data_IF_138454943634
#
_entry.id   IF_138454943634
#
_cell.length_a   1.000
_cell.length_b   1.000
_cell.length_c   1.000
_cell.angle_alpha   90.00
_cell.angle_beta   90.00
_cell.angle_gamma   90.00
#
_symmetry.space_group_name_H-M   'P 1'
#
loop_
_entity.id
_entity.type
_entity.pdbx_description
1 polymer ?
#
# COMPACT_ATOMS: atom_id res chain seq x y z
N UNK A 1 62.62 -34.10 41.47
CA UNK A 1 61.44 -34.58 41.41
C UNK A 1 60.89 -34.88 40.04
N UNK A 2 60.09 -35.91 40.23
CA UNK A 2 59.50 -36.87 38.83
C UNK A 2 58.82 -35.64 37.96
N UNK A 3 58.44 -35.91 36.25
CA UNK A 3 58.47 -37.11 35.66
C UNK A 3 57.48 -36.59 34.28
N UNK A 4 57.76 -37.32 33.11
CA UNK A 4 56.62 -38.07 32.36
C UNK A 4 56.59 -36.93 31.17
N UNK A 5 56.57 -37.67 29.53
CA UNK A 5 55.78 -37.00 28.23
C UNK A 5 54.61 -37.16 28.45
N UNK A 6 54.27 -36.45 27.46
CA UNK A 6 53.15 -37.26 26.02
C UNK A 6 52.71 -35.89 25.56
N UNK A 7 52.69 -36.01 23.97
CA UNK A 7 52.28 -36.00 22.41
C UNK A 7 51.28 -34.88 22.36
N UNK A 8 51.22 -34.30 21.23
CA UNK A 8 50.44 -33.29 20.64
C UNK A 8 49.22 -33.66 20.31
N UNK A 9 48.24 -32.71 19.62
CA UNK A 9 48.40 -31.97 18.11
C UNK A 9 47.87 -30.64 17.98
N UNK A 10 48.56 -29.90 16.86
CA UNK A 10 48.02 -29.05 15.69
C UNK A 10 46.38 -28.41 15.38
N UNK A 11 46.24 -27.37 15.50
CA UNK A 11 44.97 -26.75 14.75
C UNK A 11 46.56 -25.68 13.61
N UNK A 12 46.03 -25.17 12.65
CA UNK A 12 46.73 -24.87 11.75
C UNK A 12 45.57 -23.47 11.65
N UNK A 13 46.19 -22.15 11.77
CA UNK A 13 46.50 -20.95 11.18
C UNK A 13 46.88 -20.45 9.86
N UNK A 14 46.28 -20.78 8.89
CA UNK A 14 46.91 -20.04 7.50
C UNK A 14 46.43 -18.58 7.55
N UNK A 15 47.26 -17.22 7.47
CA UNK A 15 46.50 -16.06 7.37
C UNK A 15 47.10 -16.15 5.99
N UNK A 16 45.71 -15.56 5.09
CA UNK A 16 46.11 -14.47 4.04
C UNK A 16 44.75 -13.66 3.67
N UNK A 17 45.11 -12.38 3.70
CA UNK A 17 45.11 -11.45 2.70
C UNK A 17 43.41 -11.02 2.96
N UNK A 18 43.60 -9.18 3.24
CA UNK A 18 42.34 -8.42 3.29
C UNK A 18 42.13 -7.88 1.71
N UNK A 19 41.30 -8.60 1.41
CA UNK A 19 40.59 -8.09 0.02
C UNK A 19 39.55 -6.98 0.27
N UNK A 20 39.51 -5.72 0.09
CA UNK A 20 38.19 -4.91 -0.26
C UNK A 20 37.10 -5.39 -0.94
N UNK A 21 36.08 -5.26 -0.34
CA UNK A 21 34.82 -5.91 -1.61
C UNK A 21 34.12 -4.82 -2.22
N UNK A 22 34.76 -5.04 -3.73
CA UNK A 22 34.09 -4.30 -4.66
C UNK A 22 32.80 -5.06 -5.04
N UNK A 23 31.52 -4.38 -5.59
CA UNK A 23 29.82 -4.76 -6.58
C UNK A 23 29.53 -6.19 -6.20
N UNK A 24 28.56 -6.28 -6.76
CA UNK A 24 26.96 -5.92 -6.18
C UNK A 24 26.50 -7.43 -6.43
N UNK A 25 26.70 -8.60 -5.09
CA UNK A 25 26.38 -10.04 -5.15
C UNK A 25 25.63 -10.33 -4.46
N UNK A 26 25.45 -9.19 -3.25
CA UNK A 26 24.79 -9.35 -2.49
C UNK A 26 23.27 -9.37 -2.68
N UNK A 27 22.78 -8.18 -3.65
CA UNK A 27 21.31 -7.98 -3.86
C UNK A 27 20.97 -9.39 -4.97
N UNK A 28 21.61 -9.78 -5.46
CA UNK A 28 21.33 -10.96 -6.60
C UNK A 28 21.48 -12.39 -5.49
N UNK A 29 21.94 -12.24 -4.82
CA UNK A 29 21.75 -13.77 -3.89
C UNK A 29 20.68 -14.15 -3.04
N UNK A 30 19.78 -12.40 -2.49
CA UNK A 30 18.88 -12.28 -1.74
C UNK A 30 17.92 -12.71 -2.76
N UNK A 31 17.49 -12.67 -3.72
CA UNK A 31 16.48 -12.38 -5.12
C UNK A 31 16.71 -13.64 -5.29
N UNK A 32 17.89 -14.21 -5.93
CA UNK A 32 17.84 -15.80 -5.77
C UNK A 32 17.41 -16.72 -4.48
N UNK A 33 17.64 -16.27 -3.18
CA UNK A 33 17.03 -17.02 -2.52
C UNK A 33 15.73 -16.90 -1.59
N UNK A 34 15.06 -15.45 -2.60
CA UNK A 34 13.68 -15.34 -2.26
C UNK A 34 12.46 -16.10 -3.11
N UNK A 35 13.36 -16.14 -4.49
CA UNK A 35 12.98 -17.35 -5.59
C UNK A 35 12.99 -18.97 -5.59
N UNK A 36 14.09 -19.12 -4.61
CA UNK A 36 14.38 -20.26 -4.18
C UNK A 36 12.95 -20.62 -2.90
N UNK A 37 12.98 -19.88 -2.13
CA UNK A 37 11.94 -19.87 -0.63
C UNK A 37 10.38 -19.88 -1.39
N UNK A 38 10.45 -18.71 -2.34
CA UNK A 38 9.14 -18.96 -2.75
C UNK A 38 8.44 -20.34 -3.43
N UNK A 39 9.63 -20.74 -4.36
CA UNK A 39 9.09 -21.86 -5.07
C UNK A 39 9.37 -23.40 -4.43
N UNK A 40 9.72 -23.44 -2.90
CA UNK A 40 9.74 -24.47 -1.99
C UNK A 40 8.12 -24.46 -1.10
N UNK A 41 7.92 -22.81 -0.71
CA UNK A 41 6.61 -22.71 -0.09
C UNK A 41 5.56 -22.78 -1.34
N UNK A 42 5.41 -22.82 -2.81
CA UNK A 42 4.80 -23.25 -3.50
C UNK A 42 4.66 -24.63 -4.03
N UNK A 43 5.49 -25.56 -3.71
CA UNK A 43 6.13 -26.70 -3.74
C UNK A 43 5.48 -27.68 -2.54
N UNK A 44 5.90 -27.10 -1.73
CA UNK A 44 5.19 -28.25 -0.12
C UNK A 44 3.79 -27.59 0.14
N UNK A 45 2.56 -26.85 -1.18
CA UNK A 45 1.14 -26.65 -1.70
C UNK A 45 0.70 -27.65 -2.69
N UNK A 46 1.50 -28.48 -3.24
CA UNK A 46 0.93 -29.49 -4.15
C UNK A 46 -0.22 -29.05 -5.42
N UNK A 47 -0.47 -28.06 -5.52
CA UNK A 47 -0.87 -27.44 -6.71
C UNK A 47 -0.38 -26.86 -7.57
N UNK A 48 -0.59 -27.33 -8.47
CA UNK A 48 0.22 -26.80 -9.78
C UNK A 48 -1.35 -25.48 -10.16
N UNK A 49 -1.04 -24.33 -10.64
CA UNK A 49 -1.24 -23.36 -11.47
C UNK A 49 -1.83 -23.83 -12.18
N UNK A 50 -3.68 -23.81 -12.40
CA UNK A 50 -4.12 -24.19 -13.44
C UNK A 50 -3.69 -22.99 -14.61
N UNK A 51 -4.14 -23.35 -15.91
CA UNK A 51 -3.44 -22.07 -16.89
C UNK A 51 -4.61 -21.07 -17.07
N UNK A 52 -4.13 -20.01 -17.05
CA UNK A 52 -5.09 -18.65 -17.29
C UNK A 52 -4.98 -18.61 -18.91
N UNK A 53 -6.43 -18.52 -19.13
CA UNK A 53 -6.75 -18.42 -20.46
C UNK A 53 -7.55 -16.83 -20.57
N UNK A 54 -7.57 -16.24 -21.50
CA UNK A 54 -8.44 -14.80 -21.53
C UNK A 54 -9.92 -14.73 -21.13
N UNK A 55 -10.75 -15.85 -21.12
CA UNK A 55 -11.97 -16.32 -20.62
C UNK A 55 -11.94 -16.10 -18.95
N UNK A 56 -10.76 -16.69 -18.53
CA UNK A 56 -10.74 -17.16 -16.85
C UNK A 56 -10.54 -15.37 -16.42
N UNK A 57 -9.42 -14.74 -16.83
CA UNK A 57 -9.16 -13.53 -16.94
C UNK A 57 -10.20 -12.41 -16.81
N UNK A 58 -10.50 -12.37 -17.38
CA UNK A 58 -12.44 -11.33 -17.53
C UNK A 58 -13.36 -12.21 -16.65
N UNK A 59 -13.17 -13.62 -15.93
CA UNK A 59 -13.97 -13.90 -15.07
C UNK A 59 -14.46 -12.68 -14.09
N UNK A 60 -15.37 -12.80 -13.07
CA UNK A 60 -15.79 -11.52 -11.41
C UNK A 60 -14.62 -12.33 -10.79
N UNK A 61 -13.92 -10.95 -10.71
CA UNK A 61 -12.84 -11.15 -9.88
C UNK A 61 -13.32 -10.86 -8.30
N UNK A 62 -13.78 -12.43 -7.64
CA UNK A 62 -14.42 -12.71 -6.24
C UNK A 62 -13.28 -12.20 -5.35
N UNK A 63 -12.98 -10.91 -4.78
CA UNK A 63 -12.29 -10.77 -3.94
C UNK A 63 -13.04 -11.58 -2.16
N UNK A 64 -12.28 -12.64 -1.51
CA UNK A 64 -12.29 -13.38 -0.37
C UNK A 64 -11.81 -12.87 0.28
N UNK A 65 -12.79 -11.26 1.39
CA UNK A 65 -12.24 -10.69 2.55
C UNK A 65 -12.10 -11.30 3.26
N UNK A 66 -12.17 -12.80 4.01
CA UNK A 66 -11.42 -13.71 4.63
C UNK A 66 -9.84 -13.80 4.21
N UNK A 67 -9.55 -13.66 3.23
CA UNK A 67 -8.23 -14.37 2.83
C UNK A 67 -7.14 -12.89 2.00
N UNK A 68 -7.29 -12.54 3.01
CA UNK A 68 -6.67 -10.84 2.53
C UNK A 68 -4.97 -10.65 3.01
N UNK A 69 -5.00 -11.80 3.54
CA UNK A 69 -3.30 -12.21 3.24
C UNK A 69 -2.65 -13.56 2.57
N UNK A 70 -3.62 -14.21 1.80
CA UNK A 70 -3.36 -14.64 0.93
C UNK A 70 -3.08 -14.51 -0.45
N UNK A 71 -2.51 -15.22 -0.99
CA UNK A 71 -2.21 -14.65 -2.33
C UNK A 71 -3.69 -14.47 -3.23
N UNK A 72 -3.24 -13.40 -3.95
CA UNK A 72 -5.04 -13.40 -4.95
C UNK A 72 -5.16 -14.59 -5.64
N UNK A 73 -6.33 -15.17 -6.19
CA UNK A 73 -6.95 -15.84 -6.90
C UNK A 73 -5.99 -15.71 -8.46
N UNK A 74 -5.98 -16.76 -9.04
CA UNK A 74 -5.01 -16.40 -10.32
C UNK A 74 -5.95 -16.01 -11.35
N UNK A 75 -4.77 -15.19 -12.31
CA UNK A 75 -5.11 -14.84 -13.51
C UNK A 75 -5.15 -13.32 -13.25
N UNK A 76 -5.55 -12.41 -12.09
CA UNK A 76 -5.33 -11.26 -11.72
C UNK A 76 -4.09 -10.39 -12.50
N UNK A 77 -2.46 -11.01 -12.52
CA UNK A 77 -1.42 -10.75 -12.91
C UNK A 77 -1.61 -10.55 -14.49
N UNK A 78 -2.93 -10.80 -15.04
CA UNK A 78 -3.00 -10.78 -16.47
C UNK A 78 -3.29 -9.80 -17.21
N UNK A 79 -4.52 -9.26 -16.20
CA UNK A 79 -5.21 -7.65 -16.73
C UNK A 79 -3.91 -6.68 -15.72
N UNK A 80 -3.45 -7.26 -14.28
CA UNK A 80 -2.85 -6.42 -13.39
C UNK A 80 -1.33 -6.87 -12.98
N UNK A 81 -0.66 -7.16 -13.85
CA UNK A 81 0.83 -7.62 -13.61
C UNK A 81 1.96 -7.34 -12.84
N UNK A 82 1.42 -6.28 -12.23
CA UNK A 82 1.71 -5.66 -10.89
C UNK A 82 1.38 -5.54 -9.43
N UNK A 83 -0.11 -6.12 -9.46
CA UNK A 83 -0.79 -6.65 -8.07
C UNK A 83 0.17 -7.04 -7.25
N UNK A 84 1.24 -8.32 -7.17
CA UNK A 84 2.16 -8.79 -6.80
C UNK A 84 2.79 -7.63 -6.12
N UNK A 85 3.30 -6.56 -6.87
CA UNK A 85 4.14 -5.41 -6.19
C UNK A 85 3.37 -4.76 -4.96
N UNK A 86 2.06 -4.71 -5.40
CA UNK A 86 0.91 -4.15 -4.23
C UNK A 86 1.48 -4.73 -2.66
N UNK A 87 0.97 -6.12 -2.83
CA UNK A 87 1.17 -7.36 -2.11
C UNK A 87 2.35 -7.88 -1.15
N UNK A 88 3.36 -7.62 -2.01
CA UNK A 88 4.48 -8.41 -1.60
C UNK A 88 5.14 -7.72 -0.41
N UNK A 89 5.64 -7.97 0.45
CA UNK A 89 6.48 -6.98 1.79
C UNK A 89 8.23 -6.81 1.18
N UNK A 90 8.44 -7.43 0.34
CA UNK A 90 9.79 -7.43 -0.39
C UNK A 90 9.88 -6.50 -0.89
N UNK A 91 11.33 -5.81 -0.35
CA UNK A 91 11.45 -4.61 -1.21
C UNK A 91 12.59 -4.83 -2.65
N UNK A 92 11.13 -5.15 -3.79
CA UNK A 92 11.94 -5.41 -5.16
C UNK A 92 11.79 -3.84 -5.84
N UNK A 93 12.73 -3.09 -6.14
CA UNK A 93 12.80 -1.73 -6.90
C UNK A 93 11.86 -1.86 -8.63
N UNK A 94 10.85 -0.66 -7.90
CA UNK A 94 10.50 -0.21 -9.21
C UNK A 94 10.97 0.69 -9.83
N UNK A 95 10.90 0.13 -11.58
CA UNK A 95 11.31 0.84 -12.76
C UNK A 95 10.58 1.91 -12.75
N UNK A 96 10.82 3.06 -13.19
CA UNK A 96 9.95 4.59 -13.83
C UNK A 96 8.58 4.28 -13.96
N UNK A 97 8.58 3.10 -15.35
CA UNK A 97 7.13 2.83 -15.66
C UNK A 97 6.11 2.14 -14.56
N UNK A 98 6.52 1.40 -13.95
CA UNK A 98 5.84 0.85 -12.98
C UNK A 98 5.39 1.87 -11.63
N UNK A 99 5.98 2.59 -11.74
CA UNK A 99 5.83 3.55 -10.48
C UNK A 99 4.71 4.58 -11.41
N UNK A 100 4.89 4.89 -12.49
CA UNK A 100 3.64 5.53 -13.62
C UNK A 100 2.53 5.11 -13.56
N UNK A 101 2.04 3.63 -13.60
CA UNK A 101 1.31 2.51 -13.81
C UNK A 101 0.87 2.79 -12.62
N UNK A 102 1.65 2.47 -11.23
CA UNK A 102 0.85 2.78 -10.06
C UNK A 102 -0.05 3.99 -9.55
N UNK A 103 1.07 5.20 -9.71
CA UNK A 103 0.05 6.01 -9.70
C UNK A 103 -1.27 6.07 -10.76
N UNK A 104 -1.58 5.52 -11.89
CA UNK A 104 -2.60 5.63 -12.82
C UNK A 104 -3.31 4.75 -12.09
N UNK A 105 -3.19 3.78 -11.39
CA UNK A 105 -4.01 3.05 -10.81
C UNK A 105 -4.17 3.36 -9.37
N UNK A 106 -3.52 3.92 -8.86
CA UNK A 106 -4.67 4.78 -7.39
C UNK A 106 -5.20 5.95 -7.64
N UNK A 107 -4.83 6.67 -8.91
CA UNK A 107 -6.21 7.91 -9.30
C UNK A 107 -7.88 7.28 -9.66
N UNK A 108 -7.33 5.63 -10.35
CA UNK A 108 -8.35 5.37 -10.68
C UNK A 108 -9.42 4.42 -9.99
N UNK A 109 -8.45 3.78 -9.13
CA UNK A 109 -9.06 2.42 -8.22
C UNK A 109 -10.54 2.93 -7.83
N UNK A 110 -11.29 1.81 -7.74
CA UNK A 110 -12.72 2.52 -7.45
C UNK A 110 -12.93 2.63 -5.95
N UNK A 111 -11.78 1.99 -5.24
CA UNK A 111 -11.95 2.67 -3.87
C UNK A 111 -11.81 3.73 -3.29
N UNK A 112 -10.89 4.35 -3.85
CA UNK A 112 -10.15 5.97 -4.00
C UNK A 112 -11.36 6.59 -4.97
N UNK A 113 -11.49 6.63 -6.00
CA UNK A 113 -12.93 7.44 -6.30
C UNK A 113 -14.24 7.65 -5.15
N UNK A 114 -14.40 6.41 -4.78
CA UNK A 114 -15.55 5.93 -3.97
C UNK A 114 -15.82 7.02 -2.72
N UNK A 115 -14.38 7.06 -2.08
CA UNK A 115 -13.57 7.56 -0.50
C UNK A 115 -13.72 9.31 -1.19
N UNK A 116 -13.43 9.53 -1.97
CA UNK A 116 -12.88 10.73 -2.61
C UNK A 116 -14.67 11.52 -2.80
N UNK A 117 -15.71 11.03 -3.49
CA UNK A 117 -16.79 11.48 -4.20
C UNK A 117 -17.89 11.15 -2.41
N UNK A 118 -17.27 10.33 -1.86
CA UNK A 118 -18.37 10.10 -0.43
C UNK A 118 -17.71 11.34 0.25
N UNK A 119 -16.85 11.49 0.67
CA UNK A 119 -16.15 12.74 0.99
C UNK A 119 -16.70 14.20 0.50
N UNK A 120 -16.61 14.01 -0.83
CA UNK A 120 -17.52 15.19 -1.36
C UNK A 120 -18.55 15.49 -0.85
N UNK A 121 -19.52 14.52 -0.99
CA UNK A 121 -21.11 14.53 -0.63
C UNK A 121 -21.17 14.60 0.57
N UNK A 122 -20.75 14.54 1.58
CA UNK A 122 -20.82 14.56 3.49
C UNK A 122 -20.32 16.44 3.31
N UNK A 123 -19.41 16.63 2.63
CA UNK A 123 -18.65 18.40 2.87
C UNK A 123 -19.81 19.26 2.45
N UNK A 124 -20.49 18.69 1.37
CA UNK A 124 -21.47 19.49 0.44
C UNK A 124 -23.02 19.57 0.94
N UNK A 125 -23.20 18.25 2.28
CA UNK A 125 -24.44 18.17 2.92
C UNK A 125 -24.30 18.77 4.23
N UNK A 126 -23.09 18.95 4.88
CA UNK A 126 -22.98 19.13 6.21
C UNK A 126 -22.47 20.90 6.06
N UNK A 127 -22.18 21.02 4.92
CA UNK A 127 -21.84 23.20 4.57
C UNK A 127 -22.61 23.03 3.44
N UNK A 128 -23.85 23.77 3.31
CA UNK A 128 -24.32 24.11 2.09
C UNK A 128 -23.94 25.40 1.86
N UNK A 129 -22.74 26.06 2.19
CA UNK A 129 -22.38 27.78 1.95
C UNK A 129 -20.75 27.19 1.73
N UNK A 130 -20.28 26.19 0.84
CA UNK A 130 -18.91 26.05 0.58
C UNK A 130 -18.98 26.70 -0.75
N UNK A 131 -17.60 26.88 -1.55
CA UNK A 131 -16.54 27.57 -2.39
C UNK A 131 -17.28 27.13 -3.52
N UNK A 132 -17.92 25.48 -3.38
CA UNK A 132 -18.62 25.29 -4.65
C UNK A 132 -20.11 24.85 -5.12
N UNK A 133 -21.08 25.78 -3.99
CA UNK A 133 -22.05 25.74 -4.29
C UNK A 133 -22.82 24.78 -3.33
N UNK A 134 -24.36 24.64 -2.89
CA UNK A 134 -24.78 23.03 -2.66
C UNK A 134 -25.53 22.57 -3.23
N UNK A 135 -25.79 21.21 -3.13
CA UNK A 135 -26.46 20.41 -3.59
C UNK A 135 -25.75 19.81 -4.56
N UNK A 136 -26.20 18.73 -5.42
CA UNK A 136 -25.63 17.96 -6.77
C UNK A 136 -24.57 18.68 -8.08
N UNK A 137 -24.97 19.99 -7.94
CA UNK A 137 -24.03 20.87 -8.96
C UNK A 137 -22.92 21.17 -7.55
N UNK A 138 -22.96 21.39 -6.93
CA UNK A 138 -21.37 21.74 -5.46
C UNK A 138 -20.96 20.40 -5.15
N UNK A 139 -21.84 19.33 -5.24
CA UNK A 139 -21.02 18.30 -5.25
C UNK A 139 -19.99 17.79 -6.39
N UNK A 140 -20.43 17.88 -7.37
CA UNK A 140 -20.46 17.59 -9.23
C UNK A 140 -18.82 18.61 -8.94
N UNK A 141 -18.79 19.69 -8.42
CA UNK A 141 -17.13 20.63 -8.69
C UNK A 141 -16.49 20.20 -7.39
N UNK A 142 -16.96 19.82 -6.08
CA UNK A 142 -16.17 19.52 -5.45
C UNK A 142 -15.57 17.94 -5.76
N UNK A 143 -16.44 17.11 -5.84
CA UNK A 143 -15.70 15.81 -6.16
C UNK A 143 -14.34 15.78 -7.56
N UNK A 144 -15.36 16.84 -8.46
CA UNK A 144 -14.26 16.82 -9.98
C UNK A 144 -13.17 17.72 -9.46
N UNK A 145 -12.79 18.73 -8.03
CA UNK A 145 -11.70 19.62 -7.81
C UNK A 145 -10.59 18.21 -7.54
N UNK A 146 -11.36 17.50 -5.91
CA UNK A 146 -11.10 16.42 -4.99
C UNK A 146 -10.27 15.36 -5.90
N UNK A 147 -10.62 15.29 -6.93
CA UNK A 147 -10.29 13.78 -7.84
C UNK A 147 -8.94 14.35 -8.90
N UNK A 148 -9.01 15.51 -9.44
CA UNK A 148 -8.04 16.12 -9.75
C UNK A 148 -6.75 16.44 -8.82
N UNK A 149 -7.24 17.12 -7.56
CA UNK A 149 -5.81 16.90 -6.29
C UNK A 149 -5.74 15.41 -6.45
N UNK A 150 -6.13 14.57 -6.30
CA UNK A 150 -6.05 12.91 -6.05
C UNK A 150 -4.91 12.79 -7.16
N UNK A 151 -5.31 13.05 -8.56
CA UNK A 151 -4.44 12.71 -9.65
C UNK A 151 -3.20 13.35 -9.43
N UNK A 152 -3.10 14.70 -9.15
CA UNK A 152 -1.90 15.15 -8.73
C UNK A 152 -1.27 14.47 -8.15
N UNK A 153 -1.58 14.68 -6.67
CA UNK A 153 -1.25 13.68 -5.94
C UNK A 153 -0.37 12.75 -5.79
N UNK A 154 -1.27 11.34 -6.60
CA UNK A 154 -0.38 10.05 -7.14
C UNK A 154 0.61 10.73 -8.04
N UNK A 155 0.01 11.37 -8.97
CA UNK A 155 1.27 11.78 -9.71
C UNK A 155 2.53 12.50 -9.89
N UNK A 156 2.84 13.63 -8.43
CA UNK A 156 3.57 13.74 -7.87
C UNK A 156 4.57 13.17 -7.04
N UNK A 157 3.19 11.94 -6.18
CA UNK A 157 3.76 11.51 -5.05
C UNK A 157 3.86 10.05 -4.87
N UNK A 158 3.60 9.31 -5.85
CA UNK A 158 4.07 8.59 -6.48
C UNK A 158 4.44 8.09 -7.65
N UNK A 159 4.79 8.76 -8.46
CA UNK A 159 5.08 8.83 -9.47
C UNK A 159 6.77 9.79 -9.93
N UNK A 160 6.41 11.06 -10.26
CA UNK A 160 7.10 12.10 -10.96
C UNK A 160 8.54 11.61 -9.89
N UNK A 161 8.01 12.12 -8.52
CA UNK A 161 9.17 12.47 -7.09
C UNK A 161 9.92 10.95 -6.60
N UNK A 162 8.97 9.92 -6.77
CA UNK A 162 9.55 8.81 -6.59
C UNK A 162 10.55 8.05 -7.69
N UNK A 163 10.32 8.75 -8.87
CA UNK A 163 11.02 8.05 -9.62
C UNK A 163 12.07 8.63 -10.38
N UNK A 164 12.25 10.32 -9.65
CA UNK A 164 13.61 11.39 -9.62
C UNK A 164 14.54 10.87 -8.48
N UNK A 165 13.96 10.62 -7.19
CA UNK A 165 14.81 10.12 -6.26
C UNK A 165 15.20 9.06 -6.01
N UNK A 166 14.47 8.09 -6.62
CA UNK A 166 14.47 6.78 -6.69
C UNK A 166 14.26 6.31 -5.12
N UNK A 167 13.24 6.64 -4.67
CA UNK A 167 12.24 6.69 -3.62
C UNK A 167 10.90 5.24 -4.51
N UNK A 168 11.18 4.09 -3.40
CA UNK A 168 9.35 3.43 -3.31
C UNK A 168 8.66 4.24 -2.79
N UNK A 169 7.20 4.21 -3.37
CA UNK A 169 6.04 4.68 -2.77
C UNK A 169 5.26 4.28 -2.41
N UNK A 170 5.33 2.85 -2.33
CA UNK A 170 4.41 1.54 -1.64
C UNK A 170 4.59 2.02 0.17
N UNK A 171 3.35 1.64 0.68
CA UNK A 171 2.91 1.46 2.07
C UNK A 171 3.28 -0.09 2.07
N UNK A 172 4.45 -0.70 3.33
CA UNK A 172 4.06 -2.21 3.51
C UNK A 172 3.51 -2.08 4.79
N UNK A 173 2.77 -3.25 4.97
CA UNK A 173 1.59 -3.50 6.17
C UNK A 173 2.67 -4.51 6.93
N UNK A 174 2.51 -4.06 8.84
CA UNK A 174 2.98 -5.19 9.52
C UNK A 174 1.70 -5.87 10.04
N UNK A 175 0.93 -6.54 9.52
CA UNK A 175 -0.14 -7.18 10.19
C UNK A 175 0.10 -8.15 11.84
N UNK A 176 1.81 -8.99 11.86
CA UNK A 176 1.71 -9.96 12.94
C UNK A 176 2.63 -8.86 14.66
N UNK A 177 2.25 -7.59 14.02
CA UNK A 177 3.09 -6.71 14.85
C UNK A 177 1.66 -5.96 16.08
N UNK A 178 1.95 -5.82 17.35
CA UNK A 178 1.41 -5.00 18.19
C UNK A 178 0.65 -3.53 17.99
N UNK A 179 -0.58 -3.12 18.43
CA UNK A 179 -1.83 -2.64 17.49
C UNK A 179 -0.62 -1.13 17.94
N UNK A 180 0.15 -0.50 19.00
CA UNK A 180 0.73 0.35 18.52
C UNK A 180 2.20 1.01 17.73
N UNK A 181 2.79 -0.50 18.01
CA UNK A 181 4.06 -0.26 16.96
C UNK A 181 3.05 -0.28 15.38
N UNK A 182 2.12 -0.44 15.38
CA UNK A 182 1.54 -0.84 13.46
C UNK A 182 1.37 0.85 13.24
N UNK A 183 0.64 1.37 14.56
CA UNK A 183 -0.03 3.13 14.45
C UNK A 183 1.40 3.75 14.59
N UNK A 184 2.34 3.62 15.07
CA UNK A 184 3.90 4.64 15.25
C UNK A 184 4.39 4.23 13.77
N UNK A 185 4.59 2.88 13.32
CA UNK A 185 4.86 2.70 11.86
C UNK A 185 4.27 3.67 10.78
N UNK A 186 3.05 3.68 10.77
CA UNK A 186 1.77 4.04 9.75
C UNK A 186 2.39 5.35 9.46
N UNK A 187 2.50 6.26 10.84
CA UNK A 187 2.62 7.64 11.08
C UNK A 187 4.07 8.04 10.85
N UNK A 188 5.25 7.05 11.03
CA UNK A 188 6.42 7.37 10.67
C UNK A 188 6.62 7.24 9.02
N UNK A 189 5.78 6.46 8.12
CA UNK A 189 6.13 6.23 6.90
C UNK A 189 5.38 7.24 6.05
N UNK A 190 4.35 8.67 6.39
CA UNK A 190 4.89 10.02 6.12
C UNK A 190 5.27 10.70 6.31
N UNK A 191 6.50 10.27 6.90
CA UNK A 191 7.79 11.30 6.98
C UNK A 191 8.97 10.41 6.20
N UNK A 192 9.19 9.40 6.66
CA UNK A 192 10.20 8.20 6.60
C UNK A 192 9.84 7.43 5.70
N UNK A 193 10.69 6.93 3.96
CA UNK A 193 10.51 6.24 3.09
C UNK A 193 11.52 5.64 2.83
N UNK A 194 11.31 4.47 1.83
CA UNK A 194 12.31 3.30 1.63
C UNK A 194 13.11 3.97 0.48
N UNK A 195 14.09 3.65 -0.04
CA UNK A 195 14.92 4.13 -1.42
C UNK A 195 14.42 2.51 -2.02
N UNK A 196 14.52 2.49 -2.95
CA UNK A 196 14.42 1.31 -4.35
C UNK A 196 15.53 0.75 -3.69
N UNK A 197 16.75 1.08 -3.13
CA UNK A 197 18.15 0.07 -2.51
C UNK A 197 17.65 -0.24 -1.21
N UNK A 198 16.47 0.13 -0.77
CA UNK A 198 16.20 -0.62 0.34
C UNK A 198 16.40 0.06 1.59
N UNK A 199 17.50 0.99 1.47
CA UNK A 199 17.82 2.05 2.63
C UNK A 199 16.26 3.47 3.20
N UNK A 200 16.83 3.85 4.10
CA UNK A 200 15.48 4.68 4.62
C UNK A 200 15.73 6.34 4.48
N UNK A 201 15.36 6.65 4.21
CA UNK A 201 15.21 8.03 3.50
C UNK A 201 14.19 8.68 3.60
N UNK A 202 13.75 10.41 3.93
CA UNK A 202 12.63 11.17 4.47
C UNK A 202 12.13 10.71 2.85
N UNK A 203 10.69 10.66 2.88
CA UNK A 203 9.70 10.39 2.52
C UNK A 203 9.41 12.07 1.05
N UNK A 204 10.63 12.18 0.43
CA UNK A 204 10.67 13.27 -0.35
C UNK A 204 9.09 13.07 -1.38
N UNK A 205 8.22 12.34 -1.43
CA UNK A 205 7.27 11.63 -2.39
C UNK A 205 6.24 12.59 -1.47
N UNK A 206 6.19 12.64 -0.07
CA UNK A 206 5.15 13.28 0.51
C UNK A 206 5.55 14.68 1.00
N UNK A 207 6.54 15.26 1.18
CA UNK A 207 7.11 16.39 1.48
C UNK A 207 7.13 17.34 -0.07
N UNK A 208 7.12 16.70 -0.77
CA UNK A 208 7.07 17.41 -2.33
C UNK A 208 5.49 17.59 -2.67
N UNK A 209 4.74 16.67 -2.51
CA UNK A 209 3.28 16.24 -3.00
C UNK A 209 2.47 17.49 -2.48
N UNK A 210 2.27 17.97 -0.83
CA UNK A 210 1.40 18.75 -0.42
C UNK A 210 1.76 20.30 -0.87
N UNK A 211 3.04 20.72 -0.80
CA UNK A 211 3.08 22.28 -1.37
C UNK A 211 3.12 21.99 -3.19
N UNK A 212 3.34 21.26 -3.74
CA UNK A 212 2.64 21.02 -5.81
C UNK A 212 1.54 21.28 -5.43
N UNK A 213 0.62 20.60 -5.08
CA UNK A 213 -1.10 20.11 -4.65
C UNK A 213 -1.66 21.75 -4.06
N UNK A 214 -0.90 22.38 -2.83
CA UNK A 214 -1.52 23.59 -2.71
C UNK A 214 -1.64 24.53 -3.58
N UNK A 215 0.19 25.02 -4.20
CA UNK A 215 0.11 25.55 -4.81
C UNK A 215 -0.60 25.83 -6.71
N UNK A 216 -0.45 24.45 -7.16
CA UNK A 216 -2.01 23.76 -7.79
C UNK A 216 -3.15 24.56 -7.92
N UNK A 217 -3.35 24.37 -6.56
CA UNK A 217 -4.66 24.60 -5.88
C UNK A 217 -5.36 26.19 -5.86
N UNK A 218 -3.76 26.91 -5.62
CA UNK A 218 -4.17 28.09 -5.51
C UNK A 218 -4.62 29.08 -7.63
N UNK A 219 -4.19 28.10 -8.28
CA UNK A 219 -4.38 28.26 -9.81
C UNK A 219 -5.53 28.16 -10.57
N UNK A 220 -5.93 26.85 -10.04
CA UNK A 220 -7.05 26.24 -10.38
C UNK A 220 -8.80 26.21 -10.11
N UNK A 221 -8.42 26.29 -8.37
CA UNK A 221 -9.54 25.83 -7.64
C UNK A 221 -10.29 27.64 -7.34
N UNK A 222 -11.26 28.03 -7.72
CA UNK A 222 -11.84 29.54 -7.86
C UNK A 222 -12.58 29.47 -6.00
N UNK A 223 -12.22 30.37 -5.43
CA UNK A 223 -12.65 30.91 -4.45
C UNK A 223 -12.03 30.24 -2.92
N UNK A 224 -10.52 30.11 -3.53
CA UNK A 224 -9.93 29.28 -2.70
C UNK A 224 -8.97 30.80 -1.97
N UNK A 225 -8.50 31.09 -0.42
CA UNK A 225 -7.30 31.85 -0.25
C UNK A 225 -6.23 31.37 -0.77
N UNK A 226 -5.53 32.32 -1.85
CA UNK A 226 -3.98 32.07 -2.01
C UNK A 226 -3.18 32.45 -1.01
N UNK A 227 -3.35 33.10 -0.69
CA UNK A 227 -2.41 33.83 0.01
C UNK A 227 -1.22 33.02 1.04
N UNK A 228 -0.48 33.34 1.25
CA UNK A 228 1.02 32.83 1.79
C UNK A 228 0.63 32.17 3.25
N UNK A 229 -0.30 32.38 3.63
CA UNK A 229 -0.50 32.02 4.88
C UNK A 229 -1.45 31.01 4.81
N UNK A 230 -2.48 31.07 4.00
CA UNK A 230 -3.58 30.10 3.83
C UNK A 230 -3.10 28.87 2.81
N UNK A 231 -1.75 29.33 2.18
CA UNK A 231 -1.41 28.07 1.51
C UNK A 231 -0.40 27.25 2.29
N UNK A 232 0.48 27.74 3.69
CA UNK A 232 1.21 27.47 4.72
C UNK A 232 0.37 25.99 5.52
N UNK A 233 -0.92 26.90 5.71
CA UNK A 233 -1.93 25.89 6.54
C UNK A 233 -2.27 24.84 6.02
N UNK A 234 -2.37 24.86 4.40
CA UNK A 234 -3.18 23.93 3.51
C UNK A 234 -2.04 22.88 3.43
N UNK A 235 -0.60 23.44 3.25
CA UNK A 235 0.04 21.91 3.24
C UNK A 235 0.96 21.43 4.90
N UNK A 236 0.48 22.21 5.86
CA UNK A 236 0.68 21.81 7.46
C UNK A 236 -0.43 20.87 7.40
N UNK A 237 -1.98 21.04 6.90
CA UNK A 237 -2.62 20.25 7.06
C UNK A 237 -2.90 18.63 6.41
N UNK A 238 -2.82 18.78 4.97
CA UNK A 238 -2.10 17.89 4.51
C UNK A 238 -0.89 17.38 4.50
N UNK A 239 0.02 17.56 5.66
CA UNK A 239 1.11 16.67 6.16
C UNK A 239 0.76 16.04 7.76
N UNK A 240 -0.06 17.00 8.71
CA UNK A 240 -0.95 16.26 9.36
C UNK A 240 -1.68 14.84 9.34
N UNK A 241 -2.74 15.08 8.08
CA UNK A 241 -3.27 14.07 8.07
C UNK A 241 -2.85 13.02 6.93
N UNK A 242 -1.30 13.16 6.20
CA UNK A 242 -1.20 12.18 5.74
C UNK A 242 -1.23 10.76 6.16
N UNK A 243 -0.87 10.39 7.25
CA UNK A 243 -0.67 9.20 8.20
C UNK A 243 -2.03 8.36 8.11
N UNK A 244 -2.97 9.14 7.80
CA UNK A 244 -4.38 8.81 8.23
C UNK A 244 -4.47 7.61 6.71
N UNK A 245 -4.18 7.73 5.55
CA UNK A 245 -4.01 6.42 4.64
C UNK A 245 -3.18 5.64 4.98
N UNK A 246 -1.91 5.89 5.66
CA UNK A 246 -1.27 4.81 6.21
C UNK A 246 -1.73 3.90 6.98
N UNK A 247 -2.23 4.73 7.90
CA UNK A 247 -3.27 3.69 8.74
C UNK A 247 -4.53 2.69 8.14
N UNK A 248 -5.44 3.74 6.90
CA UNK A 248 -6.29 2.87 6.87
C UNK A 248 -5.65 1.65 5.59
N UNK A 249 -4.69 1.99 5.26
CA UNK A 249 -3.85 0.51 4.34
C UNK A 249 -3.84 -0.68 5.61
N UNK A 250 -2.99 0.18 7.01
CA UNK A 250 -2.40 -0.73 7.86
C UNK A 250 -3.65 -1.62 8.52
N UNK A 251 -4.42 -1.07 8.76
CA UNK A 251 -5.97 -1.94 9.47
C UNK A 251 -7.14 -1.79 8.58
N UNK A 252 -7.57 -1.29 7.25
CA UNK A 252 -8.54 -1.63 6.66
C UNK A 252 -8.50 -3.07 6.23
N UNK A 253 -7.77 -3.93 5.90
CA UNK A 253 -7.70 -5.26 6.11
C UNK A 253 -8.55 -6.38 7.00
N UNK A 254 -7.81 -5.72 8.33
CA UNK A 254 -7.91 -6.16 9.33
C UNK A 254 -9.49 -5.89 9.84
N UNK A 255 -10.20 -5.01 9.93
CA UNK A 255 -11.67 -4.35 10.24
C UNK A 255 -12.51 -5.24 9.05
N UNK A 256 -11.88 -5.48 7.53
CA UNK A 256 -13.04 -5.82 6.80
C UNK A 256 -12.85 -7.30 6.68
N UNK A 257 -12.14 -8.05 7.38
CA UNK A 257 -12.07 -9.86 8.62
C UNK A 257 -12.78 -9.94 9.09
N UNK A 258 -12.86 -9.02 10.00
CA UNK A 258 -14.43 -8.75 11.51
C UNK A 258 -15.38 -8.19 10.64
N UNK A 259 -15.50 -7.89 9.75
CA UNK A 259 -17.02 -7.28 9.51
C UNK A 259 -17.97 -8.39 8.97
N UNK A 260 -17.59 -8.98 7.93
CA UNK A 260 -17.88 -10.56 7.35
C UNK A 260 -18.55 -11.86 8.64
N UNK A 261 -17.84 -11.84 9.44
CA UNK A 261 -18.24 -12.83 10.42
C UNK A 261 -19.46 -11.92 11.00
N UNK A 262 -19.77 -10.37 11.45
CA UNK A 262 -21.30 -9.97 11.32
C UNK A 262 -22.09 -10.76 10.12
N UNK A 263 -21.83 -10.34 9.32
CA UNK A 263 -22.68 -10.19 7.70
C UNK A 263 -23.28 -11.70 7.65
N UNK A 264 -22.53 -12.68 8.08
CA UNK A 264 -22.58 -14.34 7.94
C UNK A 264 -23.73 -14.67 9.09
N UNK A 265 -23.43 -13.93 10.57
CA UNK A 265 -24.05 -14.26 11.65
C UNK A 265 -25.32 -13.78 11.13
N UNK A 266 -25.73 -12.82 10.78
CA UNK A 266 -26.76 -12.32 10.30
C UNK A 266 -27.82 -13.23 9.58
N UNK A 267 -27.36 -13.86 8.93
CA UNK A 267 -27.52 -14.66 7.73
C UNK A 267 -28.24 -15.99 8.16
N UNK A 268 -27.65 -16.60 9.41
CA UNK A 268 -27.82 -17.58 10.17
C UNK A 268 -28.64 -17.37 10.99
N UNK A 269 -28.99 -16.23 11.54
CA UNK A 269 -30.06 -16.16 12.67
C UNK A 269 -31.68 -15.97 11.79
N UNK A 270 -31.46 -15.31 10.32
CA UNK A 270 -32.55 -15.54 9.70
C UNK A 270 -32.85 -16.40 8.82
N UNK A 271 -32.03 -17.16 8.55
CA UNK A 271 -32.56 -18.59 8.03
C UNK A 271 -32.99 -19.58 9.55
N UNK A 272 -32.20 -19.37 10.32
CA UNK A 272 -32.78 -20.17 11.42
C UNK A 272 -34.53 -19.65 11.93
N UNK A 273 -34.42 -18.14 11.79
CA UNK A 273 -35.97 -17.61 11.97
C UNK A 273 -37.11 -18.26 11.01
N UNK A 274 -36.40 -18.24 9.55
CA UNK A 274 -37.59 -18.74 8.35
C UNK A 274 -37.86 -20.64 9.12
N UNK A 275 -36.88 -20.94 9.30
CA UNK A 275 -37.01 -22.55 9.10
C UNK A 275 -37.24 -23.02 10.17
N UNK A 276 -37.05 -21.88 11.41
CA UNK A 276 -38.56 -22.14 12.87
C UNK A 276 -40.21 -21.65 11.93
N UNK A 277 -40.36 -21.21 11.26
CA UNK A 277 -41.87 -20.51 10.69
C UNK A 277 -42.47 -21.06 9.76
N UNK A 278 -41.65 -22.18 9.33
CA UNK A 278 -42.34 -23.04 8.87
C UNK A 278 -42.99 -24.42 9.10
N UNK A 279 -43.00 -24.58 10.68
CA UNK A 279 -43.09 -25.59 11.28
C UNK A 279 -44.64 -25.15 11.91
N UNK A 280 -45.53 -24.53 11.24
CA UNK A 280 -46.90 -24.34 12.04
C UNK A 280 -47.93 -23.75 11.07
N UNK A 281 -48.53 -24.58 10.44
CA UNK A 281 -49.50 -24.64 9.48
C UNK A 281 -50.08 -26.33 9.61
#
# INVERSE_FOLDING_TARGET
MAQSAASFPAESSSSTDTELPDAPSTVQSQSQDVVATAKTSFQREGRDPASCNLLRALGPIYFDPSKVDQAHPRCTELLYPYQRFLDTNIPIPLNWKQKGYLAAHFTTDPGSVGIITGISGINIAIDSHTAYGPGWAGFGKLAGVSLLQNATAEFFGTFAVPALVHQDPRYYRMPHRPIGKRILYSVSRSYVSRSDDGRTIPNYGVFATYPIVAELGNLYVPGIQSDGASTAERIATGLALDPVNNLVNEFLPDVAKHIHVRIIFFQQILNNIAASGNGMM
#
